data_IF_640181077346
#
_entry.id   IF_640181077346
#
_cell.length_a   1.000
_cell.length_b   1.000
_cell.length_c   1.000
_cell.angle_alpha   90.00
_cell.angle_beta   90.00
_cell.angle_gamma   90.00
#
_symmetry.space_group_name_H-M   'P 1'
#
loop_
_entity.id
_entity.type
_entity.pdbx_description
1 polymer ?
#
# COMPACT_ATOMS: atom_id res chain seq x y z
N UNK A 1 -6.74 -33.38 -4.17
CA UNK A 1 -7.54 -32.53 -4.75
C UNK A 1 -8.54 -32.19 -4.56
N UNK A 2 -9.13 -30.70 -4.26
CA UNK A 2 -10.04 -30.23 -4.71
C UNK A 2 -9.79 -28.63 -3.84
N UNK A 3 -9.77 -27.57 -4.09
CA UNK A 3 -9.95 -26.38 -3.83
C UNK A 3 -11.28 -25.88 -3.71
N UNK A 4 -11.69 -24.82 -2.62
CA UNK A 4 -12.78 -24.68 -2.67
C UNK A 4 -12.94 -23.51 -2.80
N UNK A 5 -12.36 -22.60 -3.65
CA UNK A 5 -12.29 -21.15 -3.62
C UNK A 5 -13.34 -20.60 -4.33
N UNK A 6 -14.74 -19.78 -2.84
CA UNK A 6 -15.58 -19.20 -3.51
C UNK A 6 -16.67 -19.03 -2.89
N UNK A 7 -16.84 -18.27 -1.46
CA UNK A 7 -17.81 -17.51 -0.89
C UNK A 7 -17.43 -16.71 0.30
N UNK A 8 -16.50 -15.77 -0.31
CA UNK A 8 -16.43 -14.27 0.57
C UNK A 8 -16.58 -13.18 0.05
N UNK A 9 -17.47 -13.10 -1.46
CA UNK A 9 -17.81 -11.69 -2.42
C UNK A 9 -18.63 -11.31 -1.42
N UNK A 10 -19.21 -9.94 -1.32
CA UNK A 10 -20.28 -9.39 -0.68
C UNK A 10 -20.97 -9.01 1.02
N UNK A 11 -19.79 -9.04 1.47
CA UNK A 11 -20.12 -8.29 3.20
C UNK A 11 -19.47 -7.34 3.25
N UNK A 12 -18.40 -6.42 2.60
CA UNK A 12 -17.41 -5.35 2.41
C UNK A 12 -18.26 -3.90 2.43
N UNK A 13 -19.26 -3.88 1.54
CA UNK A 13 -19.79 -2.37 1.12
C UNK A 13 -19.94 -1.54 2.58
N UNK A 14 -20.12 -2.35 3.20
CA UNK A 14 -21.25 -1.04 4.81
C UNK A 14 -19.87 -0.74 5.70
N UNK A 15 -18.62 -0.78 5.33
CA UNK A 15 -17.63 -0.27 6.07
C UNK A 15 -17.02 1.34 5.24
N UNK A 16 -17.59 1.69 4.30
CA UNK A 16 -16.98 2.84 3.73
C UNK A 16 -17.29 3.70 4.70
N UNK A 17 -16.60 4.01 6.02
CA UNK A 17 -16.21 4.97 6.66
C UNK A 17 -14.77 5.14 7.56
N UNK A 18 -14.31 5.91 6.97
CA UNK A 18 -13.05 6.26 7.83
C UNK A 18 -11.79 5.15 7.62
N UNK A 19 -10.71 5.35 6.65
CA UNK A 19 -9.67 5.20 6.27
C UNK A 19 -9.16 6.41 6.38
N UNK A 20 -8.95 7.40 7.25
CA UNK A 20 -8.40 8.64 7.47
C UNK A 20 -6.78 8.25 6.93
N UNK A 21 -6.31 9.17 5.49
CA UNK A 21 -4.65 8.83 5.76
C UNK A 21 -3.86 9.11 6.69
N UNK A 22 -4.31 9.90 7.42
CA UNK A 22 -3.16 10.02 8.99
C UNK A 22 -3.18 9.00 9.38
N UNK A 23 -4.13 8.00 9.76
CA UNK A 23 -3.82 6.66 10.18
C UNK A 23 -2.80 6.05 9.80
N UNK A 24 -2.52 5.96 8.32
CA UNK A 24 -1.38 4.68 7.75
C UNK A 24 -0.16 5.23 8.86
N UNK A 25 0.45 6.54 8.48
CA UNK A 25 1.42 6.85 9.06
C UNK A 25 1.45 6.88 10.38
N UNK A 26 0.90 6.36 11.02
CA UNK A 26 0.46 6.09 12.71
C UNK A 26 1.15 4.86 13.05
N UNK A 27 1.04 3.85 11.72
CA UNK A 27 1.46 2.32 11.98
C UNK A 27 2.94 2.05 12.59
N UNK A 28 2.91 0.98 13.46
CA UNK A 28 3.98 0.62 13.65
C UNK A 28 5.12 -0.29 12.78
N UNK A 29 6.59 -0.72 13.14
CA UNK A 29 6.96 -1.22 12.01
C UNK A 29 6.41 -2.75 11.72
N UNK A 30 5.93 -3.64 12.84
CA UNK A 30 5.40 -4.89 12.52
C UNK A 30 4.23 -4.56 11.60
N UNK A 31 3.10 -3.56 11.66
CA UNK A 31 1.82 -2.99 11.19
C UNK A 31 2.14 -2.74 9.60
N UNK A 32 3.57 -1.62 9.49
CA UNK A 32 4.25 -1.46 7.98
C UNK A 32 4.85 -2.37 7.59
N UNK A 33 5.40 -3.57 8.12
CA UNK A 33 5.82 -4.70 7.34
C UNK A 33 4.74 -5.71 6.76
N UNK A 34 4.00 -5.83 7.79
CA UNK A 34 2.27 -6.38 7.18
C UNK A 34 1.65 -5.80 6.34
N UNK A 35 1.46 -4.20 6.18
CA UNK A 35 0.99 -3.76 5.12
C UNK A 35 1.60 -3.65 4.00
N UNK A 36 3.00 -3.52 4.10
CA UNK A 36 3.83 -3.59 2.76
C UNK A 36 3.42 -4.94 1.59
N UNK A 37 3.75 -6.14 2.36
CA UNK A 37 3.41 -7.71 2.37
C UNK A 37 2.09 -7.69 1.61
N UNK A 38 0.87 -7.12 2.51
CA UNK A 38 -0.29 -7.10 1.26
C UNK A 38 -0.51 -6.53 0.56
N UNK A 39 0.08 -5.25 0.73
CA UNK A 39 0.39 -4.43 -0.70
C UNK A 39 1.26 -5.00 -2.13
N UNK A 40 1.99 -5.96 -1.90
CA UNK A 40 3.16 -6.32 -2.89
C UNK A 40 2.04 -7.56 -3.13
N UNK A 41 1.40 -8.52 -2.48
CA UNK A 41 0.56 -9.30 -2.95
C UNK A 41 -0.75 -8.92 -3.73
N UNK A 42 -1.10 -7.69 -3.56
CA UNK A 42 -2.30 -7.38 -4.27
C UNK A 42 -1.91 -6.54 -5.49
N UNK A 43 -0.60 -5.99 -5.43
CA UNK A 43 -0.01 -5.73 -7.13
C UNK A 43 0.19 -6.59 -8.23
N UNK A 44 0.43 -8.08 -7.66
CA UNK A 44 1.33 -8.95 -8.05
C UNK A 44 2.41 -8.77 -8.75
N UNK A 45 2.49 -8.81 -9.82
CA UNK A 45 3.52 -8.91 -11.08
C UNK A 45 2.90 -8.31 -11.64
N UNK A 46 2.36 -6.81 -11.61
CA UNK A 46 1.98 -5.35 -12.41
C UNK A 46 3.06 -4.64 -12.26
N UNK A 47 2.48 -3.55 -13.66
CA UNK A 47 3.48 -2.73 -13.71
C UNK A 47 3.67 -1.95 -12.56
N UNK A 48 3.09 -1.47 -11.65
CA UNK A 48 3.04 -0.86 -10.58
C UNK A 48 4.01 -1.84 -9.38
N UNK A 49 4.05 -2.55 -9.47
CA UNK A 49 5.01 -3.48 -8.42
C UNK A 49 6.36 -3.46 -8.85
N UNK A 50 6.38 -3.44 -10.77
CA UNK A 50 7.73 -3.08 -11.42
C UNK A 50 8.21 -1.94 -11.02
N UNK A 51 7.58 -0.89 -10.94
CA UNK A 51 7.90 0.51 -10.55
C UNK A 51 8.16 0.78 -9.34
N UNK A 52 7.62 -0.17 -8.18
CA UNK A 52 7.66 -0.04 -7.13
C UNK A 52 9.28 -0.30 -6.71
N UNK A 53 9.51 -1.03 -7.28
CA UNK A 53 11.19 -1.77 -7.15
C UNK A 53 12.47 -0.83 -7.32
N UNK A 54 12.00 -0.18 -8.54
CA UNK A 54 12.46 1.18 -8.54
C UNK A 54 12.49 2.62 -7.80
N UNK A 55 11.35 2.45 -7.15
CA UNK A 55 10.89 4.17 -6.72
C UNK A 55 11.63 3.42 -5.18
N UNK A 56 11.98 2.18 -5.08
CA UNK A 56 12.17 2.34 -3.81
C UNK A 56 13.65 1.90 -3.74
N UNK A 57 14.53 1.67 -5.05
CA UNK A 57 15.68 1.53 -5.18
C UNK A 57 15.91 3.70 -4.93
N UNK A 58 15.57 4.02 -5.73
CA UNK A 58 15.91 5.81 -5.67
C UNK A 58 15.40 6.48 -4.38
N UNK A 59 14.74 5.79 -3.71
CA UNK A 59 13.86 6.29 -2.73
C UNK A 59 15.16 5.94 -1.21
N UNK A 60 16.39 5.35 -1.61
CA UNK A 60 17.25 4.53 -0.77
C UNK A 60 16.48 3.85 0.71
N UNK A 61 15.62 3.02 0.49
CA UNK A 61 14.92 1.96 1.18
C UNK A 61 15.23 0.54 0.75
N UNK A 62 15.62 -0.38 1.76
CA UNK A 62 15.58 -1.73 1.46
C UNK A 62 14.58 -2.46 1.40
N UNK A 63 13.60 -1.31 2.13
CA UNK A 63 12.21 -2.51 1.91
C UNK A 63 10.88 -1.85 1.82
N UNK A 64 9.91 -2.46 1.60
CA UNK A 64 8.53 -1.80 1.19
C UNK A 64 7.97 -0.63 1.94
N UNK A 65 8.17 -1.16 3.14
CA UNK A 65 8.02 -0.91 4.63
C UNK A 65 8.77 0.78 5.07
N UNK A 66 9.42 0.79 4.72
CA UNK A 66 10.64 2.22 4.67
C UNK A 66 10.11 2.79 3.83
N UNK A 67 9.53 2.30 2.41
CA UNK A 67 8.79 3.77 1.61
C UNK A 67 7.64 4.41 1.51
N UNK A 68 7.03 2.94 2.38
CA UNK A 68 5.73 3.50 3.04
C UNK A 68 5.59 4.59 4.10
N UNK A 69 7.32 4.32 4.96
CA UNK A 69 7.26 5.18 6.23
C UNK A 69 7.60 6.75 5.46
N UNK A 70 8.34 6.95 4.29
CA UNK A 70 9.08 7.86 3.60
C UNK A 70 8.00 8.53 3.15
N UNK A 71 6.84 8.12 2.22
CA UNK A 71 5.62 8.50 1.89
C UNK A 71 4.79 9.24 2.95
N UNK A 72 4.77 8.77 4.34
CA UNK A 72 4.17 9.24 5.30
C UNK A 72 4.99 10.53 5.92
N UNK A 73 6.29 10.38 6.18
CA UNK A 73 6.91 11.18 6.96
C UNK A 73 7.00 12.62 5.58
N UNK A 74 7.52 12.33 4.59
CA UNK A 74 7.42 13.35 3.96
C UNK A 74 6.39 14.16 3.43
N UNK A 75 4.93 13.33 3.42
CA UNK A 75 4.25 13.98 3.76
C UNK A 75 3.47 14.06 1.83
N UNK A 76 2.53 13.92 1.73
CA UNK A 76 1.67 13.96 0.32
C UNK A 76 1.90 14.80 -0.95
N UNK A 77 2.71 15.94 -0.91
CA UNK A 77 2.87 16.91 -1.39
C UNK A 77 4.22 17.01 -1.68
N UNK A 78 4.65 16.90 -3.11
CA UNK A 78 5.69 17.33 -3.83
C UNK A 78 7.38 17.29 -3.25
N UNK A 79 7.11 15.26 -3.12
CA UNK A 79 8.89 14.82 -2.51
C UNK A 79 9.78 14.39 -3.13
N UNK A 80 10.69 14.02 -3.41
CA UNK A 80 11.26 13.12 -4.35
C UNK A 80 11.16 11.77 -4.35
N UNK A 81 10.45 11.64 -3.43
CA UNK A 81 10.18 9.89 -3.63
C UNK A 81 8.46 9.93 -4.37
N UNK A 82 7.17 10.99 -3.85
CA UNK A 82 6.23 11.01 -4.21
C UNK A 82 5.96 11.74 -5.39
N UNK A 83 7.26 12.35 -6.18
CA UNK A 83 7.40 12.78 -7.69
C UNK A 83 7.51 11.56 -8.24
N UNK A 84 8.27 10.10 -7.87
CA UNK A 84 8.32 9.28 -8.72
C UNK A 84 7.24 8.47 -9.41
N UNK A 85 6.20 8.40 -8.51
CA UNK A 85 4.82 7.98 -8.51
C UNK A 85 3.98 8.64 -9.93
N UNK A 86 3.81 8.08 -10.86
CA UNK A 86 2.81 9.20 -11.71
C UNK A 86 1.05 8.99 -11.28
N UNK A 87 0.19 10.06 -11.42
CA UNK A 87 -0.64 10.46 -10.20
C UNK A 87 -1.72 8.98 -10.20
N UNK A 88 -1.65 7.87 -11.53
CA UNK A 88 -2.21 7.13 -11.32
C UNK A 88 -2.20 5.95 -10.47
N UNK A 89 -0.38 5.46 -10.77
CA UNK A 89 0.26 4.82 -9.61
C UNK A 89 0.31 5.26 -8.27
N UNK A 90 -0.09 6.48 -7.70
CA UNK A 90 -0.26 7.07 -6.72
C UNK A 90 -1.27 6.69 -6.58
N UNK A 91 -2.58 7.02 -7.24
CA UNK A 91 -3.98 6.48 -6.89
C UNK A 91 -4.05 5.24 -6.46
N UNK A 92 -3.79 4.37 -7.39
CA UNK A 92 -3.34 2.65 -6.83
C UNK A 92 -2.67 2.59 -6.13
N UNK A 93 -1.67 2.59 -5.83
CA UNK A 93 -0.97 2.42 -3.98
C UNK A 93 -1.59 2.99 -3.20
N UNK A 94 -2.45 4.31 -3.43
CA UNK A 94 -2.68 4.74 -2.04
C UNK A 94 -4.56 3.92 -1.96
N UNK A 95 -4.89 3.15 -2.97
CA UNK A 95 -6.32 2.23 -2.80
C UNK A 95 -5.95 0.51 -2.44
N UNK A 96 -4.89 0.37 -3.29
CA UNK A 96 -3.99 -1.02 -2.18
C UNK A 96 -3.92 -0.81 -0.72
N UNK A 97 -3.04 0.64 -0.06
CA UNK A 97 -2.56 0.93 1.06
C UNK A 97 -3.36 0.50 1.89
N UNK A 98 -4.92 1.17 1.72
CA UNK A 98 -6.31 1.61 2.41
C UNK A 98 -6.98 0.34 2.64
N UNK A 99 -7.12 -0.29 1.13
CA UNK A 99 -7.58 -2.14 1.27
C UNK A 99 -6.91 -2.76 2.60
N UNK A 100 -5.52 -2.75 1.99
CA UNK A 100 -4.74 -3.66 2.67
C UNK A 100 -5.04 -3.26 4.08
N UNK A 101 -4.80 -1.84 4.94
CA UNK A 101 -5.15 -1.44 6.29
C UNK A 101 -6.42 -2.04 6.48
N UNK A 102 -7.43 -1.60 6.00
CA UNK A 102 -8.75 -2.81 6.23
C UNK A 102 -9.07 -3.98 7.16
N UNK A 103 -7.84 -4.79 6.07
CA UNK A 103 -7.46 -6.25 6.48
C UNK A 103 -6.87 -6.48 7.96
N UNK A 104 -5.78 -6.04 7.62
CA UNK A 104 -5.07 -5.79 8.91
C UNK A 104 -4.87 -4.45 9.41
N UNK A 105 -5.88 -4.09 10.95
CA UNK A 105 -6.03 -2.70 11.36
C UNK A 105 -5.08 -2.78 12.49
#
# INVERSE_FOLDING_TARGET
>A
MKCAAGLLVFASLVFFVSADPKTLCDLQDAQFTALANCVRTALGDGDLAKKLATIRANADCATDACLHRKLCEQGTLNTPVASQFTPEGKAEFRRHAIACKQVHP
#
